data_IF_549440202734
#
_entry.id   IF_549440202734
#
_cell.length_a   1.000
_cell.length_b   1.000
_cell.length_c   1.000
_cell.angle_alpha   90.00
_cell.angle_beta   90.00
_cell.angle_gamma   90.00
#
_symmetry.space_group_name_H-M   'P 1'
#
loop_
_entity.id
_entity.type
_entity.pdbx_description
1 polymer ?
#
# COMPACT_ATOMS: atom_id res chain seq x y z
N UNK A 1 54.60 31.91 -8.00
CA UNK A 1 54.90 30.78 -6.57
C UNK A 1 53.82 29.47 -6.99
N UNK A 2 54.40 28.62 -7.89
CA UNK A 2 53.69 27.43 -7.70
C UNK A 2 53.32 26.32 -6.34
N UNK A 3 52.12 26.18 -6.24
CA UNK A 3 51.52 25.54 -4.84
C UNK A 3 51.94 23.86 -5.72
N UNK A 4 52.72 23.47 -5.31
CA UNK A 4 52.71 21.91 -5.46
C UNK A 4 51.44 21.27 -4.30
N UNK A 5 50.14 21.08 -5.85
CA UNK A 5 49.03 19.88 -4.67
C UNK A 5 50.00 18.69 -4.10
N UNK A 6 49.71 18.37 -3.17
CA UNK A 6 50.08 16.86 -2.51
C UNK A 6 49.56 16.12 -3.12
N UNK A 7 50.13 15.44 -3.39
CA UNK A 7 49.93 13.89 -4.22
C UNK A 7 49.37 12.77 -3.34
N UNK A 8 48.62 11.69 -3.45
CA UNK A 8 47.93 10.50 -2.79
C UNK A 8 49.13 10.16 -2.13
N UNK A 9 49.46 8.95 -1.02
CA UNK A 9 50.61 8.46 -0.21
C UNK A 9 50.78 7.01 -1.02
N UNK A 10 49.78 6.80 -1.21
CA UNK A 10 49.76 5.12 -2.07
C UNK A 10 50.77 5.22 -3.18
N UNK A 11 51.56 4.06 -3.38
CA UNK A 11 52.84 4.39 -4.14
C UNK A 11 52.32 4.40 -5.78
N UNK A 12 52.89 5.24 -6.66
CA UNK A 12 52.86 5.46 -7.92
C UNK A 12 51.57 6.11 -8.42
N UNK A 13 50.64 6.54 -7.38
CA UNK A 13 49.57 7.21 -7.52
C UNK A 13 49.65 9.04 -7.72
N UNK A 14 49.01 9.61 -8.88
CA UNK A 14 49.54 10.93 -8.56
C UNK A 14 48.18 11.63 -8.36
N UNK A 15 47.23 11.10 -8.37
CA UNK A 15 45.73 11.86 -8.12
C UNK A 15 46.10 13.07 -6.59
N UNK A 16 45.34 14.04 -6.68
CA UNK A 16 45.01 14.97 -5.72
C UNK A 16 44.70 14.30 -4.62
N UNK A 17 45.11 14.32 -2.89
CA UNK A 17 44.56 14.23 -2.11
C UNK A 17 43.10 14.64 -1.98
N UNK A 18 42.12 13.47 -1.27
CA UNK A 18 40.89 14.27 -0.94
C UNK A 18 40.57 14.47 0.52
N UNK A 19 41.42 13.38 1.16
CA UNK A 19 41.38 13.19 2.60
C UNK A 19 42.44 11.81 2.89
N UNK A 20 42.51 12.31 4.34
CA UNK A 20 43.37 11.03 5.19
C UNK A 20 44.59 10.99 4.11
N UNK A 21 45.53 11.81 3.64
CA UNK A 21 46.26 12.30 2.37
C UNK A 21 46.39 10.79 1.54
N UNK A 22 44.96 10.35 1.48
CA UNK A 22 44.51 9.63 -0.20
C UNK A 22 43.78 10.61 -1.12
N UNK A 23 43.92 9.62 -2.18
CA UNK A 23 42.78 10.70 -2.91
C UNK A 23 41.85 9.65 -3.26
N UNK A 24 40.69 10.31 -3.84
CA UNK A 24 38.86 9.45 -3.31
C UNK A 24 38.80 8.38 -3.74
N UNK A 25 39.50 7.67 -4.37
CA UNK A 25 39.41 6.46 -5.16
C UNK A 25 40.00 5.26 -3.84
N UNK A 26 41.42 5.54 -3.12
CA UNK A 26 42.38 4.92 -2.21
C UNK A 26 41.36 4.98 -0.94
N UNK A 27 40.97 6.38 -0.98
CA UNK A 27 40.19 6.63 0.12
C UNK A 27 38.83 5.69 0.66
N UNK A 28 37.99 5.45 -0.76
CA UNK A 28 37.01 4.70 -0.98
C UNK A 28 37.29 3.06 -0.76
N UNK A 29 38.19 2.49 -1.23
CA UNK A 29 39.39 1.54 -0.62
C UNK A 29 39.10 0.82 0.73
N UNK A 30 40.01 2.01 1.41
CA UNK A 30 40.70 1.83 2.58
C UNK A 30 39.18 2.18 4.09
N UNK A 31 38.78 3.14 3.62
CA UNK A 31 37.77 3.07 4.39
C UNK A 31 36.28 2.99 3.64
N UNK A 32 35.68 1.97 3.48
CA UNK A 32 34.32 1.85 2.97
C UNK A 32 33.31 2.01 3.70
N UNK A 33 32.24 2.96 2.83
CA UNK A 33 30.89 3.50 3.73
C UNK A 33 30.68 2.79 4.52
N UNK A 34 30.21 2.20 6.04
CA UNK A 34 29.40 1.59 6.55
C UNK A 34 28.57 0.83 5.94
N UNK A 35 27.96 -0.05 5.66
CA UNK A 35 26.27 -0.05 4.99
C UNK A 35 25.22 0.61 6.51
N UNK A 36 25.02 1.31 5.88
CA UNK A 36 23.53 1.94 6.80
C UNK A 36 22.43 0.89 6.80
N UNK A 37 22.11 0.56 7.71
CA UNK A 37 21.13 -0.33 7.68
C UNK A 37 19.55 0.02 8.01
N UNK A 38 19.13 0.42 6.91
CA UNK A 38 17.87 1.52 6.51
C UNK A 38 16.51 1.49 7.10
N UNK A 39 16.52 0.26 8.20
CA UNK A 39 15.50 -0.44 8.87
C UNK A 39 15.62 -1.05 9.78
N UNK A 40 14.94 -0.16 11.32
CA UNK A 40 15.19 -1.41 12.79
C UNK A 40 14.52 -2.49 12.40
N UNK A 41 14.95 -3.51 13.67
CA UNK A 41 14.42 -5.22 13.38
C UNK A 41 12.52 -4.44 13.45
N UNK A 42 12.30 -3.18 14.27
CA UNK A 42 10.63 -3.08 14.51
C UNK A 42 10.08 -3.10 13.31
N UNK A 43 10.91 -2.09 11.99
CA UNK A 43 10.18 -1.98 10.97
C UNK A 43 10.46 -3.21 10.20
N UNK A 44 11.38 -3.82 10.23
CA UNK A 44 11.19 -5.25 9.35
C UNK A 44 9.94 -5.59 9.51
N UNK A 45 10.06 -5.68 10.79
CA UNK A 45 8.78 -6.94 11.52
C UNK A 45 7.41 -6.31 10.89
N UNK A 46 7.15 -4.58 11.28
CA UNK A 46 6.11 -4.39 10.84
C UNK A 46 5.71 -4.55 9.30
N UNK A 47 6.39 -4.63 8.46
CA UNK A 47 7.02 -5.21 7.17
C UNK A 47 6.67 -5.79 6.43
N UNK A 48 6.71 -7.04 7.40
CA UNK A 48 6.40 -8.68 6.87
C UNK A 48 5.03 -9.00 7.39
N UNK A 49 4.50 -8.60 8.25
CA UNK A 49 3.20 -8.35 8.91
C UNK A 49 2.19 -7.42 7.88
N UNK A 50 2.97 -5.93 7.53
CA UNK A 50 2.47 -5.84 6.19
C UNK A 50 2.37 -6.88 4.80
N UNK A 51 3.28 -7.05 4.29
CA UNK A 51 3.47 -8.29 3.62
C UNK A 51 2.12 -9.36 3.56
N UNK A 52 2.13 -10.54 5.07
CA UNK A 52 1.21 -11.34 5.06
C UNK A 52 -0.23 -10.62 4.77
N UNK A 53 -0.43 -9.58 5.18
CA UNK A 53 -1.80 -9.00 5.21
C UNK A 53 -2.42 -8.84 3.83
N UNK A 54 -0.99 -8.14 2.90
CA UNK A 54 -1.41 -7.80 1.87
C UNK A 54 -1.97 -9.16 0.38
N UNK A 55 -1.02 -10.19 0.72
CA UNK A 55 -0.71 -11.66 0.74
C UNK A 55 -2.65 -12.32 1.06
N UNK A 56 -2.54 -12.22 2.07
CA UNK A 56 -4.22 -12.49 2.46
C UNK A 56 -5.45 -11.91 2.16
N UNK A 57 -5.63 -10.51 1.49
CA UNK A 57 -5.84 -9.53 0.91
C UNK A 57 -6.13 -9.84 -0.65
N UNK A 58 -5.23 -10.09 -1.22
CA UNK A 58 -5.01 -10.61 -2.62
C UNK A 58 -5.97 -11.59 -3.08
N UNK A 59 -5.23 -12.83 -1.92
CA UNK A 59 -5.98 -14.21 -1.96
C UNK A 59 -7.64 -14.32 -2.10
N UNK A 60 -8.20 -13.31 -0.93
CA UNK A 60 -9.40 -12.81 -0.96
C UNK A 60 -10.48 -12.11 -2.16
N UNK A 61 -9.58 -11.32 -2.20
CA UNK A 61 -9.90 -10.95 -3.65
C UNK A 61 -10.15 -11.63 -5.06
N UNK A 62 -9.47 -12.27 -5.44
CA UNK A 62 -8.95 -13.25 -6.38
C UNK A 62 -9.84 -14.15 -6.55
N UNK A 63 -10.56 -15.17 -5.05
CA UNK A 63 -11.61 -15.88 -4.50
C UNK A 63 -12.69 -15.34 -4.74
N UNK A 64 -12.89 -13.60 -4.60
CA UNK A 64 -14.47 -13.06 -4.69
C UNK A 64 -14.59 -13.31 -6.22
N UNK A 65 -13.38 -12.41 -6.94
CA UNK A 65 -13.59 -12.14 -8.41
C UNK A 65 -14.24 -13.08 -9.23
N UNK A 66 -13.26 -14.76 -8.64
CA UNK A 66 -13.70 -15.55 -9.47
C UNK A 66 -15.66 -16.55 -9.00
N UNK A 67 -16.05 -16.31 -7.94
CA UNK A 67 -16.97 -16.66 -7.64
C UNK A 67 -18.32 -15.30 -7.84
N UNK A 68 -17.76 -14.08 -8.16
CA UNK A 68 -19.00 -13.42 -8.65
C UNK A 68 -18.88 -13.00 -9.83
N UNK A 69 -20.08 -12.27 -10.45
CA UNK A 69 -20.33 -11.99 -11.62
C UNK A 69 -19.51 -10.90 -11.82
N UNK A 70 -18.32 -10.38 -13.04
CA UNK A 70 -17.61 -8.75 -12.91
C UNK A 70 -18.45 -7.99 -13.40
N UNK A 71 -19.33 -7.52 -12.58
CA UNK A 71 -19.60 -6.09 -12.72
C UNK A 71 -20.26 -5.36 -11.72
N UNK A 72 -20.24 -4.24 -12.12
CA UNK A 72 -20.08 -2.87 -11.14
C UNK A 72 -21.88 -3.40 -10.46
N UNK A 73 -21.59 -3.62 -8.80
CA UNK A 73 -23.12 -4.13 -8.07
C UNK A 73 -23.93 -2.58 -7.80
N UNK A 74 -23.40 -1.71 -8.14
CA UNK A 74 -23.93 -0.67 -7.94
C UNK A 74 -24.37 -0.10 -9.30
N UNK A 75 -23.85 0.16 -10.45
CA UNK A 75 -24.57 0.69 -11.52
C UNK A 75 -24.75 -0.46 -12.95
N UNK A 76 -24.40 -1.59 -12.47
CA UNK A 76 -24.70 -2.40 -13.42
C UNK A 76 -23.38 -2.73 -14.68
N UNK A 77 -21.87 -1.64 -14.62
CA UNK A 77 -21.08 -1.52 -15.27
C UNK A 77 -20.42 -2.62 -15.61
N UNK A 78 -19.68 -3.25 -16.54
CA UNK A 78 -18.97 -4.38 -16.92
C UNK A 78 -17.67 -3.78 -16.58
N UNK A 79 -16.35 -4.74 -15.65
CA UNK A 79 -15.52 -4.46 -15.29
C UNK A 79 -14.19 -4.89 -15.60
N UNK A 80 -14.41 -5.71 -16.68
CA UNK A 80 -13.31 -6.45 -17.27
C UNK A 80 -13.25 -7.97 -16.93
N UNK A 81 -12.28 -8.31 -17.49
CA UNK A 81 -11.60 -9.81 -17.30
C UNK A 81 -10.97 -9.85 -16.40
N UNK A 82 -9.90 -9.23 -15.67
CA UNK A 82 -9.02 -9.05 -14.86
C UNK A 82 -9.34 -8.38 -13.23
N UNK A 83 -8.82 -8.81 -12.02
CA UNK A 83 -9.18 -7.98 -10.37
C UNK A 83 -8.48 -6.99 -10.39
N UNK A 84 -8.72 -5.82 -10.87
CA UNK A 84 -8.00 -4.72 -10.40
C UNK A 84 -8.82 -4.55 -8.57
N UNK A 85 -7.58 -3.98 -8.18
CA UNK A 85 -7.66 -3.66 -6.45
C UNK A 85 -8.66 -2.28 -6.37
N UNK A 86 -8.95 -1.56 -7.26
CA UNK A 86 -9.91 -0.80 -7.22
C UNK A 86 -11.36 -0.74 -7.21
N UNK A 87 -11.50 -2.39 -8.15
CA UNK A 87 -12.94 -2.55 -8.19
C UNK A 87 -13.42 -3.39 -6.53
N UNK A 88 -12.59 -3.71 -5.62
CA UNK A 88 -13.06 -4.48 -4.28
C UNK A 88 -13.34 -3.31 -3.38
N UNK A 89 -14.74 -2.64 -2.65
CA UNK A 89 -14.35 -1.95 -2.10
C UNK A 89 -15.39 -2.25 -0.57
N UNK A 90 -14.89 -1.69 0.43
CA UNK A 90 -14.98 -1.90 1.88
C UNK A 90 -16.59 -1.39 2.04
N UNK A 91 -17.37 -2.31 2.13
CA UNK A 91 -18.49 -1.67 2.96
C UNK A 91 -18.12 -0.91 4.36
N UNK A 92 -18.39 -1.54 4.93
CA UNK A 92 -17.76 -0.87 6.39
C UNK A 92 -16.15 -0.85 6.58
N UNK A 93 -15.62 0.36 6.39
CA UNK A 93 -14.61 1.32 6.44
C UNK A 93 -13.36 0.49 6.93
N UNK A 94 -12.04 -0.10 6.40
CA UNK A 94 -10.98 -0.77 7.26
C UNK A 94 -10.64 -0.06 8.23
N UNK A 95 -10.54 1.11 8.20
CA UNK A 95 -9.76 2.04 8.96
C UNK A 95 -10.83 2.18 10.26
N UNK A 96 -11.98 2.12 10.47
CA UNK A 96 -12.75 1.73 11.41
C UNK A 96 -13.20 0.42 12.03
N UNK A 97 -12.88 -0.45 11.22
CA UNK A 97 -13.71 -2.04 11.45
C UNK A 97 -12.63 -2.67 10.54
N UNK A 98 -10.98 -2.83 11.42
CA UNK A 98 -10.17 -3.19 10.87
C UNK A 98 -10.23 -4.92 11.11
N UNK A 99 -10.78 -5.46 11.53
CA UNK A 99 -11.48 -6.83 11.83
C UNK A 99 -12.18 -7.12 10.82
N UNK A 100 -13.04 -6.22 9.77
CA UNK A 100 -13.45 -6.84 8.89
C UNK A 100 -12.65 -6.34 7.42
N UNK A 101 -11.96 -6.25 7.84
CA UNK A 101 -11.18 -6.00 6.63
C UNK A 101 -10.49 -6.86 5.76
N UNK A 102 -10.93 -8.22 5.74
CA UNK A 102 -10.54 -9.53 5.32
C UNK A 102 -11.57 -10.45 5.18
N UNK A 103 -13.00 -9.45 5.08
CA UNK A 103 -14.21 -10.44 5.14
C UNK A 103 -14.80 -10.43 4.01
N UNK A 104 -15.09 -11.35 3.19
CA UNK A 104 -15.95 -11.22 2.00
C UNK A 104 -17.16 -10.56 1.79
N UNK A 105 -17.93 -10.79 3.01
CA UNK A 105 -19.02 -10.22 2.85
C UNK A 105 -19.15 -8.43 3.22
N UNK A 106 -18.09 -8.17 3.51
CA UNK A 106 -17.54 -6.85 3.37
C UNK A 106 -16.92 -6.18 2.49
N UNK A 107 -16.86 -7.11 1.09
CA UNK A 107 -16.57 -6.74 0.01
C UNK A 107 -17.55 -6.52 -1.10
N UNK A 108 -17.67 -5.10 -1.45
CA UNK A 108 -18.49 -5.26 -2.78
C UNK A 108 -17.49 -4.59 -3.90
N UNK A 109 -18.51 -5.14 -4.95
CA UNK A 109 -17.78 -5.11 -6.61
C UNK A 109 -18.34 -3.74 -6.90
N UNK A 110 -17.56 -2.95 -7.36
CA UNK A 110 -17.75 -1.53 -8.10
C UNK A 110 -16.87 -0.95 -8.92
N UNK A 111 -17.27 -0.42 -9.86
CA UNK A 111 -16.36 0.68 -10.68
C UNK A 111 -15.93 1.43 -10.05
N UNK A 112 -14.80 2.02 -10.56
CA UNK A 112 -13.35 3.30 -10.02
C UNK A 112 -14.98 4.59 -9.76
N UNK A 113 -15.93 5.15 -10.59
CA UNK A 113 -16.31 5.78 -10.47
C UNK A 113 -17.18 5.93 -8.96
N UNK A 114 -17.94 4.33 -9.16
CA UNK A 114 -19.33 4.42 -7.97
C UNK A 114 -18.27 4.33 -6.96
N UNK A 115 -16.96 3.91 -6.63
CA UNK A 115 -16.09 3.58 -5.43
C UNK A 115 -15.97 5.38 -5.17
N UNK A 116 -15.65 6.12 -6.23
CA UNK A 116 -14.59 7.79 -5.93
C UNK A 116 -16.69 8.43 -5.68
N UNK A 117 -17.69 7.75 -5.82
CA UNK A 117 -18.53 8.32 -5.28
C UNK A 117 -19.02 8.33 -3.90
N UNK A 118 -19.07 7.04 -3.85
CA UNK A 118 -18.86 6.44 -1.95
C UNK A 118 -17.84 7.57 -1.46
N UNK A 119 -16.83 7.06 -1.91
CA UNK A 119 -15.75 7.89 -0.76
C UNK A 119 -16.00 9.36 -0.42
N UNK A 120 -16.47 9.87 -1.81
CA UNK A 120 -17.13 11.38 -1.85
C UNK A 120 -18.03 11.71 -1.12
N UNK A 121 -18.90 10.68 -0.27
CA UNK A 121 -20.05 10.66 0.66
C UNK A 121 -21.37 11.04 -0.23
N UNK A 122 -21.33 10.52 -1.58
CA UNK A 122 -22.33 10.18 -2.52
C UNK A 122 -22.28 8.86 -3.10
N UNK A 123 -22.77 7.61 -2.36
CA UNK A 123 -23.18 6.36 -2.08
C UNK A 123 -24.18 6.57 -3.13
N UNK A 124 -24.74 5.58 -4.15
CA UNK A 124 -25.86 5.09 -4.76
C UNK A 124 -26.32 4.55 -3.94
N UNK A 125 -27.86 4.57 -4.31
CA UNK A 125 -29.31 3.21 -3.17
C UNK A 125 -28.71 1.87 -3.03
N UNK A 126 -27.69 1.21 -3.92
CA UNK A 126 -27.25 0.18 -4.22
C UNK A 126 -26.34 -0.12 -3.00
N UNK A 127 -25.41 0.73 -2.66
CA UNK A 127 -24.43 0.35 -1.74
C UNK A 127 -25.03 0.93 -0.40
N UNK A 128 -25.20 1.76 -0.27
CA UNK A 128 -26.30 2.39 1.07
C UNK A 128 -26.80 0.55 1.37
N UNK A 129 -27.69 -0.14 0.70
CA UNK A 129 -28.97 -0.91 0.88
C UNK A 129 -27.60 -2.02 1.42
N UNK A 130 -26.19 -2.32 0.57
CA UNK A 130 -25.68 -3.15 1.05
C UNK A 130 -24.77 -2.73 1.99
N UNK A 131 -24.40 -1.36 2.46
CA UNK A 131 -23.88 -1.20 4.00
C UNK A 131 -24.95 -1.32 4.75
N UNK A 132 -25.78 -1.20 4.68
CA UNK A 132 -26.84 -1.60 5.93
C UNK A 132 -27.43 -2.74 6.47
N UNK A 133 -26.93 -4.00 5.31
CA UNK A 133 -26.85 -5.49 5.30
C UNK A 133 -25.57 -6.02 6.01
N UNK A 134 -24.41 -5.12 5.77
CA UNK A 134 -23.25 -5.27 6.30
C UNK A 134 -23.33 -4.90 7.62
N UNK A 135 -23.53 -3.96 7.82
CA UNK A 135 -23.90 -3.09 9.27
C UNK A 135 -24.95 -4.24 10.53
N UNK A 136 -26.09 -5.21 9.15
CA UNK A 136 -26.80 -5.80 10.86
C UNK A 136 -26.52 -7.47 10.30
N UNK A 137 -25.39 -7.78 9.30
CA UNK A 137 -24.54 -9.36 9.34
C UNK A 137 -23.64 -8.73 10.65
N UNK A 138 -22.76 -7.67 10.61
CA UNK A 138 -22.03 -7.81 11.93
C UNK A 138 -22.70 -6.97 13.07
N UNK A 139 -23.52 -7.49 13.33
CA UNK A 139 -24.38 -6.82 14.59
C UNK A 139 -23.84 -4.92 14.72
N UNK A 140 -23.77 -4.03 14.10
CA UNK A 140 -23.12 -2.75 14.07
C UNK A 140 -24.52 -2.31 13.97
N UNK A 141 -24.69 -1.34 15.36
CA UNK A 141 -25.69 0.10 15.42
C UNK A 141 -26.08 0.59 14.14
N UNK A 142 -27.17 0.55 13.37
CA UNK A 142 -27.37 1.87 12.66
C UNK A 142 -27.74 3.12 13.11
N UNK A 143 -27.06 4.25 12.56
CA UNK A 143 -26.70 5.40 12.72
C UNK A 143 -28.21 6.06 11.82
N UNK A 144 -28.97 7.28 13.01
CA UNK A 144 -30.20 8.18 12.20
C UNK A 144 -29.72 8.08 10.75
N UNK A 145 -29.04 8.26 10.24
CA UNK A 145 -28.43 8.62 8.83
C UNK A 145 -28.58 7.54 7.85
N UNK A 146 -28.72 6.43 8.50
CA UNK A 146 -28.76 5.31 7.81
C UNK A 146 -29.85 4.32 7.50
N UNK A 147 -30.96 5.40 8.29
CA UNK A 147 -32.30 4.91 8.24
C UNK A 147 -33.07 5.42 7.27
N UNK A 148 -32.70 6.37 7.29
CA UNK A 148 -33.36 7.74 6.49
C UNK A 148 -33.80 7.44 5.01
N UNK A 149 -33.07 6.56 4.25
CA UNK A 149 -32.99 6.07 2.66
C UNK A 149 -33.39 4.72 2.72
#
# INVERSE_FOLDING_TARGET
>A
MLILKKSCEEKECTLPIWSKKLCKKHYSIKYPPKKIQYKSNKQKLKDIEKKEYTNKQFKMFFDIWNKRKHYCESCGKWLGNEPLSIFFDHLLEKSIYEELALIEENIFLCCGECHTKKTNGFPTTQHLTAINKAKQLFNIELTKEDVLL
#
